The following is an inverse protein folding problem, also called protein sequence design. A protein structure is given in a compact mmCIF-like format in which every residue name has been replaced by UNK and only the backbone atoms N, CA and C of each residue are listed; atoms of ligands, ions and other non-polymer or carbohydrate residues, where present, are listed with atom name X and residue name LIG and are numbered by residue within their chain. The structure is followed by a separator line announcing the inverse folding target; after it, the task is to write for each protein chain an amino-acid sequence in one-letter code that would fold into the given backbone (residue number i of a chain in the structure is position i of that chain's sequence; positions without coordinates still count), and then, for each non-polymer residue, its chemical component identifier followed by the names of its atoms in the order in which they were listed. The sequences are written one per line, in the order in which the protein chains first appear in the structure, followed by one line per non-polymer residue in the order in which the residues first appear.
data_IF_028095692965
#
_entry.id   IF_028095692965
#
_cell.length_a   1.000
_cell.length_b   1.000
_cell.length_c   1.000
_cell.angle_alpha   90.00
_cell.angle_beta   90.00
_cell.angle_gamma   90.00
#
_symmetry.space_group_name_H-M   'P 1'
#
loop_
_entity.id
_entity.type
_entity.pdbx_description
1 polymer ?
#
# COMPACT_ATOMS: atom_id res chain seq x y z
N UNK A 1 -13.79 -32.02 -10.39
CA UNK A 1 -14.14 -30.80 -10.15
C UNK A 1 -12.74 -29.88 -9.50
N UNK A 2 -11.47 -30.68 -9.30
CA UNK A 2 -10.37 -30.45 -9.26
C UNK A 2 -9.61 -29.46 -10.16
N UNK A 3 -9.83 -30.02 -11.83
CA UNK A 3 -9.33 -29.14 -13.13
C UNK A 3 -10.35 -27.90 -13.00
N UNK A 4 -11.46 -27.59 -12.75
CA UNK A 4 -11.72 -26.25 -12.90
C UNK A 4 -11.23 -25.28 -11.34
N UNK A 5 -10.92 -26.35 -10.47
CA UNK A 5 -10.40 -25.18 -9.42
C UNK A 5 -9.09 -25.07 -9.52
N UNK A 6 -8.16 -25.70 -10.27
CA UNK A 6 -6.86 -25.26 -10.92
C UNK A 6 -6.67 -24.37 -11.74
N UNK A 7 -7.97 -24.22 -12.74
CA UNK A 7 -8.00 -23.23 -13.34
C UNK A 7 -8.14 -21.50 -13.17
N UNK A 8 -9.10 -22.57 -12.12
CA UNK A 8 -9.95 -20.76 -11.00
C UNK A 8 -8.37 -20.05 -10.81
N UNK A 9 -8.03 -20.98 -10.21
CA UNK A 9 -6.50 -20.62 -9.30
C UNK A 9 -5.14 -19.82 -10.06
N UNK A 10 -5.11 -20.84 -11.24
CA UNK A 10 -4.02 -20.21 -12.32
C UNK A 10 -4.61 -18.34 -12.95
N UNK A 11 -5.72 -18.63 -13.63
CA UNK A 11 -6.47 -17.27 -13.63
C UNK A 11 -6.14 -16.16 -12.43
N UNK A 12 -6.49 -15.92 -11.40
CA UNK A 12 -6.53 -15.56 -10.16
C UNK A 12 -5.17 -15.03 -9.79
N UNK A 13 -4.28 -16.02 -9.75
CA UNK A 13 -2.76 -16.03 -9.43
C UNK A 13 -1.96 -15.09 -10.95
N UNK A 14 -2.94 -15.26 -12.33
CA UNK A 14 -2.02 -14.34 -13.17
C UNK A 14 -2.50 -13.50 -13.31
N UNK A 15 -4.00 -12.88 -12.48
CA UNK A 15 -4.25 -11.41 -12.26
C UNK A 15 -4.22 -10.59 -11.22
N UNK A 16 -2.98 -11.20 -10.13
CA UNK A 16 -2.40 -10.67 -9.51
C UNK A 16 -1.31 -10.46 -10.18
N UNK A 17 -0.57 -11.41 -10.79
CA UNK A 17 1.02 -11.35 -11.01
C UNK A 17 1.04 -9.96 -12.38
N UNK A 18 -0.35 -10.04 -13.21
CA UNK A 18 -0.26 -9.25 -14.19
C UNK A 18 -0.47 -7.70 -13.15
N UNK A 19 -0.92 -7.52 -12.39
CA UNK A 19 -0.86 -5.93 -12.03
C UNK A 19 0.47 -5.56 -11.37
N UNK A 20 1.06 -6.75 -10.21
CA UNK A 20 2.32 -6.71 -9.83
C UNK A 20 3.24 -6.43 -10.95
N UNK A 21 3.67 -6.91 -11.97
CA UNK A 21 4.60 -6.60 -12.85
C UNK A 21 4.61 -5.60 -13.53
N UNK A 22 2.83 -4.80 -13.84
CA UNK A 22 2.63 -3.66 -14.37
C UNK A 22 2.94 -3.09 -13.28
N UNK A 23 2.62 -2.99 -12.05
CA UNK A 23 3.37 -1.86 -11.20
C UNK A 23 4.80 -1.65 -11.11
N UNK A 24 5.95 -2.78 -11.19
CA UNK A 24 7.63 -2.98 -11.28
C UNK A 24 7.14 -2.74 -12.50
N UNK A 25 6.68 -2.78 -13.98
CA UNK A 25 7.37 -2.26 -15.29
C UNK A 25 6.93 -0.70 -14.74
N UNK A 26 5.72 -0.15 -14.04
CA UNK A 26 5.74 1.67 -13.86
C UNK A 26 7.22 1.65 -13.03
N UNK A 27 7.32 1.56 -12.43
CA UNK A 27 8.48 1.56 -11.28
C UNK A 27 9.79 1.68 -11.95
N UNK A 28 9.98 0.46 -12.46
CA UNK A 28 11.85 0.03 -13.13
C UNK A 28 11.68 1.11 -14.48
N UNK A 29 10.75 1.29 -15.33
CA UNK A 29 10.78 1.91 -16.48
C UNK A 29 10.47 2.78 -16.66
N UNK A 30 10.77 3.79 -15.25
CA UNK A 30 11.16 5.48 -15.24
C UNK A 30 9.59 6.34 -16.00
N UNK A 31 8.36 5.59 -16.21
CA UNK A 31 7.37 6.27 -17.08
C UNK A 31 7.18 7.25 -15.97
N UNK A 32 7.69 8.36 -16.14
CA UNK A 32 8.24 9.77 -15.59
C UNK A 32 6.72 9.99 -15.14
N UNK A 33 6.29 9.78 -13.54
CA UNK A 33 4.74 10.19 -12.95
C UNK A 33 4.35 11.52 -13.37
N UNK A 34 5.56 12.23 -14.40
CA UNK A 34 4.33 13.30 -14.93
C UNK A 34 3.66 13.26 -15.67
N UNK A 35 2.99 13.81 -15.87
CA UNK A 35 1.95 14.38 -16.79
C UNK A 35 2.72 13.86 -18.49
N UNK A 36 2.27 12.92 -19.45
CA UNK A 36 3.06 12.62 -20.72
C UNK A 36 2.86 14.06 -21.77
N UNK A 37 1.55 14.63 -20.70
CA UNK A 37 1.40 16.15 -21.66
C UNK A 37 2.19 16.84 -21.08
N UNK A 38 2.90 17.37 -22.23
CA UNK A 38 3.86 18.16 -21.93
C UNK A 38 3.18 19.80 -22.04
N UNK A 39 3.53 21.09 -21.16
CA UNK A 39 3.25 22.36 -21.02
C UNK A 39 3.40 22.53 -23.00
N UNK A 40 3.68 21.97 -24.17
CA UNK A 40 3.82 22.39 -25.47
C UNK A 40 2.35 21.83 -26.35
N UNK A 41 1.73 20.34 -25.45
CA UNK A 41 1.43 19.66 -26.15
C UNK A 41 -0.25 20.26 -25.84
N UNK A 42 -0.44 21.20 -24.49
CA UNK A 42 -1.37 21.73 -24.28
C UNK A 42 -1.38 23.48 -24.78
N UNK A 43 -0.54 23.63 -25.23
CA UNK A 43 -0.48 25.16 -25.86
C UNK A 43 -1.64 25.17 -27.17
N UNK A 44 -1.48 23.62 -28.22
CA UNK A 44 -2.48 23.90 -29.33
C UNK A 44 -3.95 23.30 -29.08
N UNK A 45 -4.22 23.32 -27.47
CA UNK A 45 -5.73 22.76 -27.47
C UNK A 45 -6.87 23.99 -26.67
N UNK A 46 -7.83 24.44 -26.97
CA UNK A 46 -8.61 25.15 -26.32
C UNK A 46 -9.06 24.88 -24.61
N UNK A 47 -9.17 26.03 -24.31
CA UNK A 47 -8.73 26.36 -22.89
C UNK A 47 -9.61 25.62 -22.26
N UNK A 48 -10.87 24.81 -22.59
CA UNK A 48 -11.70 23.99 -21.76
C UNK A 48 -11.59 22.72 -22.17
N UNK A 49 -10.48 22.08 -23.04
CA UNK A 49 -10.48 20.78 -23.32
C UNK A 49 -8.98 19.98 -22.11
N UNK A 50 -8.64 21.49 -21.91
CA UNK A 50 -7.22 20.95 -20.92
C UNK A 50 -7.61 20.56 -19.73
N UNK A 51 -8.82 20.74 -19.08
CA UNK A 51 -8.12 19.94 -17.69
C UNK A 51 -9.71 18.37 -17.69
N UNK A 52 -10.19 18.39 -19.27
CA UNK A 52 -10.08 17.29 -19.21
C UNK A 52 -9.14 15.71 -19.94
N UNK A 53 -8.28 16.43 -20.86
CA UNK A 53 -7.18 15.85 -20.92
C UNK A 53 -5.91 15.69 -20.00
N UNK A 54 -5.67 16.67 -18.94
CA UNK A 54 -5.16 16.41 -17.87
C UNK A 54 -6.04 14.96 -17.07
N UNK A 55 -7.21 15.15 -16.43
CA UNK A 55 -7.90 14.54 -15.49
C UNK A 55 -7.56 12.78 -16.33
N UNK A 56 -7.86 13.00 -17.38
CA UNK A 56 -7.77 11.73 -18.48
C UNK A 56 -6.45 10.61 -18.48
N UNK A 57 -5.37 11.49 -18.44
CA UNK A 57 -4.24 11.12 -17.67
C UNK A 57 -3.69 10.81 -16.71
N UNK A 58 -4.25 11.67 -15.87
CA UNK A 58 -4.26 11.27 -14.12
C UNK A 58 -5.28 9.92 -13.93
N UNK A 59 -6.07 9.69 -14.39
CA UNK A 59 -7.14 8.52 -14.63
C UNK A 59 -6.02 7.42 -14.98
N UNK A 60 -5.42 7.69 -16.09
CA UNK A 60 -4.89 6.12 -16.73
C UNK A 60 -3.63 6.00 -16.11
N UNK A 61 -3.00 6.45 -15.32
CA UNK A 61 -1.73 6.45 -14.46
C UNK A 61 -2.05 5.89 -12.89
N UNK A 62 -3.47 6.31 -12.42
CA UNK A 62 -3.76 6.28 -10.94
C UNK A 62 -4.76 4.75 -11.17
N UNK A 63 -5.39 4.44 -12.10
CA UNK A 63 -6.13 3.30 -12.19
C UNK A 63 -4.83 1.63 -12.05
N UNK A 64 -4.08 1.70 -12.69
CA UNK A 64 -2.84 0.65 -12.11
C UNK A 64 -2.56 0.72 -10.98
N UNK A 65 -2.21 1.78 -10.23
CA UNK A 65 -1.65 1.92 -9.08
C UNK A 65 -2.75 1.60 -7.97
N UNK A 66 -3.91 1.91 -8.59
CA UNK A 66 -5.35 1.65 -7.12
C UNK A 66 -5.16 0.29 -7.28
N UNK A 67 -5.99 -0.44 -8.32
CA UNK A 67 -5.67 -1.69 -8.86
C UNK A 67 -4.65 -2.47 -7.81
N UNK A 68 -3.27 -2.05 -7.90
CA UNK A 68 -2.49 -2.66 -7.05
C UNK A 68 -2.16 -2.84 -6.05
N UNK A 69 -3.16 -1.12 -5.55
CA UNK A 69 -3.11 -1.80 -3.99
C UNK A 69 -4.42 -2.37 -3.22
N UNK A 70 -5.29 -2.54 -3.87
CA UNK A 70 -5.99 -3.21 -3.74
C UNK A 70 -6.24 -4.80 -3.61
N UNK A 71 -5.51 -5.37 -4.76
CA UNK A 71 -4.64 -6.59 -4.97
C UNK A 71 -3.69 -6.81 -3.59
N UNK A 72 -2.93 -6.19 -3.42
CA UNK A 72 -1.79 -6.24 -2.54
C UNK A 72 -2.64 -6.21 -1.10
N UNK A 73 -3.49 -5.28 -0.41
CA UNK A 73 -3.99 -5.03 0.47
C UNK A 73 -4.99 -6.17 0.61
N UNK A 74 -6.28 -6.65 0.23
CA UNK A 74 -6.71 -7.99 0.10
C UNK A 74 -5.95 -9.32 0.41
N UNK A 75 -4.17 -9.11 -0.42
CA UNK A 75 -3.42 -10.26 -0.29
C UNK A 75 -3.13 -10.34 0.93
N UNK A 76 -2.66 -9.14 1.63
CA UNK A 76 -2.19 -8.82 3.07
C UNK A 76 -3.46 -9.42 4.15
N UNK A 77 -4.65 -9.12 4.26
CA UNK A 77 -5.48 -9.36 4.83
C UNK A 77 -5.83 -11.08 5.01
N UNK A 78 -5.64 -11.50 3.89
CA UNK A 78 -5.83 -12.77 3.98
C UNK A 78 -4.84 -14.18 3.90
N UNK A 79 -3.47 -13.21 3.29
CA UNK A 79 -2.41 -14.11 3.39
C UNK A 79 -1.07 -14.52 4.43
N UNK A 80 -1.68 -13.24 5.47
CA UNK A 80 -0.41 -12.87 6.52
C UNK A 80 -0.58 -13.42 7.71
N UNK A 81 -0.30 -14.74 8.00
CA UNK A 81 -0.68 -15.17 9.69
C UNK A 81 -1.00 -14.05 10.82
N UNK A 82 -1.97 -13.88 11.61
CA UNK A 82 -1.57 -13.04 12.62
C UNK A 82 -0.48 -13.32 13.57
N UNK A 83 -0.07 -14.42 13.93
CA UNK A 83 0.43 -14.31 14.55
C UNK A 83 2.08 -14.19 14.29
N UNK A 84 2.38 -14.04 13.29
CA UNK A 84 3.58 -13.10 12.48
C UNK A 84 3.13 -11.31 12.61
N UNK A 85 1.90 -10.56 12.43
CA UNK A 85 1.96 -9.43 12.63
C UNK A 85 1.73 -8.91 13.47
N UNK A 86 1.05 -10.04 14.91
CA UNK A 86 1.57 -9.32 16.45
C UNK A 86 2.81 -10.07 16.43
N UNK A 87 3.55 -10.93 16.32
CA UNK A 87 4.91 -10.39 16.57
C UNK A 87 5.66 -9.99 16.26
N UNK A 88 5.67 -9.29 14.61
CA UNK A 88 6.56 -8.08 14.20
C UNK A 88 5.79 -7.01 14.16
N UNK A 89 4.49 -6.83 14.09
CA UNK A 89 4.08 -5.29 13.78
C UNK A 89 3.30 -4.63 14.65
N UNK A 90 3.23 -5.35 16.26
CA UNK A 90 2.55 -4.69 17.44
C UNK A 90 3.20 -3.25 17.44
N UNK A 91 1.50 -2.68 18.09
CA UNK A 91 2.31 -1.28 18.62
C UNK A 91 2.98 -1.41 19.97
N UNK A 92 3.44 -2.67 20.71
CA UNK A 92 4.21 -2.07 21.61
C UNK A 92 5.57 -2.28 21.63
N UNK A 93 6.13 -2.62 20.16
CA UNK A 93 7.24 -3.27 20.34
C UNK A 93 7.83 -2.04 19.19
N UNK A 94 9.32 -1.45 19.72
CA UNK A 94 9.70 -0.09 18.90
C UNK A 94 9.92 -0.25 17.66
N UNK A 95 10.65 -2.28 17.17
CA UNK A 95 10.77 -2.99 16.31
C UNK A 95 9.87 -2.75 15.05
N UNK A 96 8.67 -2.32 15.30
CA UNK A 96 7.40 -2.53 14.68
C UNK A 96 7.60 -1.41 13.58
N UNK A 97 7.89 -0.13 14.26
CA UNK A 97 8.02 1.06 14.06
C UNK A 97 9.03 1.06 13.11
N UNK A 98 10.26 0.65 13.03
CA UNK A 98 11.69 0.85 12.27
C UNK A 98 11.02 0.03 11.30
N UNK A 99 10.11 -1.18 11.35
CA UNK A 99 10.13 -2.07 10.19
C UNK A 99 9.17 -1.24 9.65
N UNK A 100 8.22 -0.74 9.83
CA UNK A 100 7.11 0.11 8.84
C UNK A 100 7.73 1.02 8.11
N UNK A 101 9.12 1.77 8.78
CA UNK A 101 9.70 3.15 8.12
C UNK A 101 10.66 2.59 6.65
N UNK A 102 11.08 1.88 7.30
CA UNK A 102 11.62 0.97 6.35
C UNK A 102 11.04 0.38 5.10
N UNK A 103 10.18 -0.46 5.11
CA UNK A 103 9.00 -0.78 4.32
C UNK A 103 8.16 0.13 3.50
N UNK A 104 8.06 1.30 3.79
CA UNK A 104 7.69 2.31 3.28
C UNK A 104 8.16 3.06 1.50
N UNK A 105 9.53 3.20 1.86
CA UNK A 105 10.50 3.23 0.31
C UNK A 105 10.38 1.93 -0.62
N UNK A 106 9.91 1.02 -0.23
CA UNK A 106 10.21 -0.04 -0.70
C UNK A 106 8.72 0.05 -1.83
N UNK A 107 7.72 0.66 -1.33
CA UNK A 107 6.51 0.54 -1.67
C UNK A 107 6.29 1.54 -3.10
N UNK A 108 6.93 3.00 -3.21
CA UNK A 108 7.19 4.25 -3.88
C UNK A 108 6.02 4.35 -4.71
N UNK A 109 4.69 4.30 -3.70
CA UNK A 109 3.28 4.42 -3.65
C UNK A 109 2.37 5.67 -3.55
N UNK A 110 1.54 6.47 -4.11
CA UNK A 110 1.20 7.47 -4.22
C UNK A 110 0.30 7.58 -2.90
N UNK A 111 0.06 8.58 -1.98
CA UNK A 111 -0.79 8.69 -1.21
C UNK A 111 -2.43 7.88 -0.94
N UNK A 112 -3.00 8.09 -2.41
CA UNK A 112 -4.15 7.44 -2.90
C UNK A 112 -4.01 5.98 -2.82
N UNK A 113 -2.63 5.27 -3.23
CA UNK A 113 -2.70 3.94 -2.54
C UNK A 113 -2.40 3.35 -1.52
N UNK A 114 -1.63 4.36 -0.44
CA UNK A 114 -1.57 4.18 0.74
C UNK A 114 -2.74 3.65 2.21
N UNK A 115 -3.95 4.65 1.61
CA UNK A 115 -5.01 4.22 2.46
C UNK A 115 -5.86 2.73 2.40
N UNK A 116 -5.79 2.09 1.02
CA UNK A 116 -6.06 0.56 1.16
C UNK A 116 -4.91 -0.18 1.75
N UNK A 117 -3.55 0.09 1.39
CA UNK A 117 -2.68 -0.77 1.86
C UNK A 117 -2.65 -0.87 3.45
N UNK A 118 -2.67 0.01 3.61
CA UNK A 118 -3.10 0.62 5.75
C UNK A 118 -3.86 0.50 5.98
N UNK A 119 -5.28 -0.35 5.52
CA UNK A 119 -6.13 -1.04 5.62
C UNK A 119 -5.66 -2.61 5.42
N UNK A 120 -5.66 -3.22 4.63
CA UNK A 120 -5.06 -4.06 4.54
C UNK A 120 -4.41 -4.56 5.45
N UNK A 121 -3.28 -3.63 5.82
CA UNK A 121 -2.33 -4.23 7.29
C UNK A 121 -3.24 -4.19 8.21
N UNK A 122 -3.86 -3.34 8.81
CA UNK A 122 -4.61 -3.01 9.84
C UNK A 122 -5.57 -4.44 10.17
N UNK A 123 -6.24 -4.91 8.99
CA UNK A 123 -7.44 -5.80 9.26
C UNK A 123 -6.40 -7.19 8.96
N UNK A 124 -4.59 -7.37 8.68
CA UNK A 124 -3.65 -8.50 9.07
C UNK A 124 -3.54 -8.66 10.56
N UNK A 125 -4.35 -7.51 11.33
CA UNK A 125 -3.91 -7.05 12.56
C UNK A 125 -2.69 -6.64 12.90
N UNK A 126 -2.07 -6.00 12.00
CA UNK A 126 -1.00 -4.75 12.41
C UNK A 126 -1.77 -3.82 13.55
N UNK A 127 -0.83 -3.31 14.12
CA UNK A 127 -0.85 -2.06 15.49
C UNK A 127 -1.10 -1.32 14.82
N UNK A 128 -2.07 -0.24 15.23
CA UNK A 128 -2.07 1.20 14.70
C UNK A 128 -0.78 2.07 14.43
N UNK A 129 -0.19 1.96 15.53
CA UNK A 129 1.24 2.75 15.53
C UNK A 129 2.04 2.42 14.52
N UNK A 130 2.35 1.19 14.38
CA UNK A 130 3.63 0.70 13.17
C UNK A 130 2.72 0.92 11.55
N UNK A 131 1.42 0.60 11.48
CA UNK A 131 0.52 1.07 10.52
C UNK A 131 0.35 2.04 10.16
N UNK A 132 0.13 3.40 11.19
CA UNK A 132 0.11 4.62 10.86
C UNK A 132 1.57 5.39 10.47
N UNK A 133 2.43 4.87 10.71
CA UNK A 133 3.98 5.24 10.68
C UNK A 133 4.27 4.62 9.00
N UNK A 134 3.89 3.48 8.79
CA UNK A 134 3.84 2.81 7.08
C UNK A 134 3.00 4.02 6.72
N UNK A 135 2.30 4.50 6.91
CA UNK A 135 0.77 5.31 5.96
C UNK A 135 1.43 6.65 5.76
N UNK A 136 2.19 7.13 6.94
CA UNK A 136 2.89 8.47 6.64
C UNK A 136 3.91 8.53 6.26
N UNK A 137 5.01 7.35 6.82
CA UNK A 137 6.66 7.67 5.66
C UNK A 137 6.45 7.01 4.39
N UNK A 138 5.23 6.37 3.97
CA UNK A 138 5.57 5.88 2.29
C UNK A 138 5.16 7.34 1.66
N UNK A 139 4.72 8.16 1.81
CA UNK A 139 4.67 9.44 0.53
C UNK A 139 5.86 10.50 1.06
N UNK A 140 5.95 10.24 1.86
CA UNK A 140 7.55 11.06 2.33
C UNK A 140 8.80 10.30 1.94
N UNK A 141 8.91 9.12 2.26
CA UNK A 141 10.32 8.77 1.85
C UNK A 141 9.62 8.06 0.57
N UNK A 142 9.98 8.52 -0.85
CA UNK A 142 9.92 7.67 -1.71
C UNK A 142 10.83 7.21 -2.43
N UNK A 143 11.62 6.15 -3.12
CA UNK A 143 13.01 6.23 -4.33
C UNK A 143 13.43 7.25 -4.72
N UNK A 144 12.16 7.39 -5.83
CA UNK A 144 12.00 8.03 -7.04
C UNK A 144 11.91 9.27 -6.40
N UNK A 145 11.35 10.27 -5.50
CA UNK A 145 11.32 11.97 -5.05
C UNK A 145 12.47 11.93 -4.16
N UNK A 146 13.44 10.84 -3.33
CA UNK A 146 14.49 11.10 -2.87
C UNK A 146 15.62 11.06 -3.96
N UNK A 147 15.73 10.34 -5.13
CA UNK A 147 16.55 10.31 -6.07
C UNK A 147 16.64 11.88 -6.81
N UNK A 148 15.32 12.63 -7.36
CA UNK A 148 14.89 13.67 -7.69
C UNK A 148 16.08 14.69 -6.91
N UNK A 149 15.62 14.43 -5.68
CA UNK A 149 15.35 15.63 -4.54
C UNK A 149 17.25 15.43 -4.45
N UNK A 150 18.02 14.07 -4.09
CA UNK A 150 19.20 14.46 -4.68
C UNK A 150 19.74 15.23 -5.69
N UNK A 151 19.32 15.27 -6.73
CA UNK A 151 20.08 15.52 -7.55
C UNK A 151 19.52 17.08 -7.94
N UNK A 152 18.69 18.14 -7.33
CA UNK A 152 18.11 19.14 -7.34
C UNK A 152 18.59 19.80 -6.25
N UNK A 153 18.45 19.49 -5.29
CA UNK A 153 18.66 19.67 -4.03
C UNK A 153 20.24 19.52 -3.11
N UNK A 154 20.46 18.54 -3.90
CA UNK A 154 22.11 17.80 -2.99
C UNK A 154 21.73 16.43 -1.96
N UNK A 155 22.79 15.87 -1.77
CA UNK A 155 22.77 15.10 -0.83
C UNK A 155 22.46 15.37 0.58
N UNK A 156 22.94 16.18 1.57
CA UNK A 156 22.70 16.42 2.52
C UNK A 156 21.21 17.10 2.96
N UNK A 157 20.50 17.43 1.93
CA UNK A 157 19.33 17.98 2.35
C UNK A 157 18.62 17.03 1.78
N UNK A 158 18.47 16.10 1.06
CA UNK A 158 17.73 14.52 0.93
C UNK A 158 17.58 13.27 1.80
N UNK A 159 19.21 13.72 2.61
CA UNK A 159 19.19 12.72 3.90
C UNK A 159 18.35 13.20 4.98
N UNK A 160 18.45 14.62 5.32
CA UNK A 160 18.21 15.45 6.65
C UNK A 160 16.32 15.22 6.27
N UNK A 161 15.52 14.58 4.90
CA UNK A 161 14.75 14.72 5.18
C UNK A 161 13.94 13.68 4.91
N UNK A 162 14.63 12.59 4.60
CA UNK A 162 14.39 11.25 4.73
C UNK A 162 14.55 10.73 6.45
N UNK A 163 14.95 11.46 6.99
CA UNK A 163 15.56 11.22 8.54
C UNK A 163 14.07 11.87 8.85
N UNK A 164 13.98 13.29 8.78
CA UNK A 164 12.69 13.72 9.28
C UNK A 164 11.49 13.22 9.33
N UNK A 165 11.71 13.13 8.14
CA UNK A 165 10.17 12.16 7.90
C UNK A 165 10.19 10.87 8.51
N UNK A 166 11.23 10.04 8.66
CA UNK A 166 11.15 8.76 9.17
C UNK A 166 10.59 9.13 10.26
N UNK A 167 11.61 10.08 10.94
CA UNK A 167 11.36 10.26 12.43
C UNK A 167 10.00 10.60 12.99
N UNK A 168 9.25 11.72 12.29
CA UNK A 168 7.94 12.30 12.54
C UNK A 168 6.94 11.55 12.25
N UNK A 169 6.81 10.35 10.98
CA UNK A 169 5.90 9.23 11.22
C UNK A 169 6.34 8.39 11.95
N UNK A 170 7.21 8.16 12.86
CA UNK A 170 7.59 6.61 14.01
C UNK A 170 6.65 7.66 15.25
N UNK A 171 6.92 9.18 15.39
CA UNK A 171 6.66 10.18 16.78
C UNK A 171 4.98 9.96 16.81
N UNK A 172 4.64 10.55 15.32
CA UNK A 172 3.27 10.60 15.14
C UNK A 172 2.42 9.34 15.87
N UNK A 173 2.66 7.91 14.57
CA UNK A 173 2.44 6.47 14.99
C UNK A 173 2.70 6.21 16.31
N UNK A 174 3.49 6.42 17.08
CA UNK A 174 3.77 6.11 18.41
C UNK A 174 3.01 6.56 19.08
N UNK A 175 3.42 8.00 19.40
CA UNK A 175 2.17 8.77 19.94
C UNK A 175 0.31 8.32 19.66
N UNK A 176 -0.09 8.58 18.61
CA UNK A 176 -1.31 7.70 18.29
C UNK A 176 -1.25 6.55 18.71
N UNK A 177 -0.53 5.89 19.32
CA UNK A 177 -0.96 3.96 19.67
C UNK A 177 -1.04 4.39 21.40
N UNK A 178 -0.37 5.40 21.84
CA UNK A 178 -0.67 5.54 23.28
C UNK A 178 -1.73 6.13 23.82
N UNK A 179 -2.77 7.19 22.98
CA UNK A 179 -3.80 7.56 22.67
C UNK A 179 -5.30 6.44 23.07
N UNK A 180 -5.61 6.76 23.64
CA UNK A 180 -6.74 6.15 24.43
C UNK A 180 -7.86 5.68 23.02
N UNK A 181 -7.91 6.24 21.94
CA UNK A 181 -8.56 6.42 21.07
C UNK A 181 -7.92 5.11 19.95
N UNK A 182 -6.55 5.47 19.93
CA UNK A 182 -5.42 4.40 19.33
C UNK A 182 -5.93 2.79 20.20
N UNK A 183 -5.72 2.75 21.11
CA UNK A 183 -5.84 1.91 21.89
C UNK A 183 -7.04 1.17 21.76
N UNK A 184 -8.15 1.85 21.34
CA UNK A 184 -9.66 1.33 21.50
C UNK A 184 -9.88 0.83 19.91
N UNK A 185 -8.97 1.84 19.08
CA UNK A 185 -9.14 0.92 17.69
C UNK A 185 -8.19 0.11 17.11
N UNK A 186 -6.95 -0.29 18.21
CA UNK A 186 -6.07 -1.17 18.06
C UNK A 186 -7.01 -2.38 18.23
N UNK A 187 -7.62 -2.25 19.40
CA UNK A 187 -8.73 -3.42 19.94
C UNK A 187 -9.82 -4.12 19.27
N UNK A 188 -10.54 -3.19 18.82
CA UNK A 188 -11.68 -2.98 18.06
C UNK A 188 -11.04 -4.33 16.59
N UNK A 189 -9.80 -3.69 16.19
CA UNK A 189 -9.50 -5.01 14.75
C UNK A 189 -8.53 -5.92 15.27
N UNK A 190 -7.93 -5.88 16.28
CA UNK A 190 -7.08 -7.07 16.73
C UNK A 190 -8.87 -7.79 17.67
N UNK A 191 -9.65 -7.55 17.92
CA UNK A 191 -10.50 -8.46 18.60
C UNK A 191 -11.60 -8.57 17.73
N UNK A 192 -11.86 -7.67 16.44
CA UNK A 192 -13.29 -8.07 16.06
C UNK A 192 -13.10 -9.49 15.27
N UNK A 193 -14.31 -10.43 15.11
CA UNK A 193 -14.08 -11.51 14.80
C UNK A 193 -14.62 -11.77 13.53
N UNK A 194 -14.83 -10.92 12.56
CA UNK A 194 -14.97 -11.36 11.03
C UNK A 194 -14.15 -11.57 10.32
N UNK A 195 -12.98 -11.85 10.95
CA UNK A 195 -11.60 -13.03 10.87
C UNK A 195 -11.55 -14.06 11.60
N UNK A 196 -12.21 -14.23 12.59
CA UNK A 196 -11.76 -15.43 13.98
C UNK A 196 -13.06 -16.77 13.33
N UNK A 197 -12.43 -17.03 11.79
CA UNK A 197 -13.15 -18.51 11.88
C UNK A 197 -12.09 -19.33 12.44
N UNK A 198 -12.47 -19.60 13.95
CA UNK A 198 -11.57 -20.71 14.06
C UNK A 198 -12.64 -21.78 13.68
N UNK A 199 -11.24 -21.88 12.42
CA UNK A 199 -11.56 -23.83 12.40
C UNK A 199 -10.32 -24.34 11.98
N UNK A 200 -10.07 -25.15 12.67
CA UNK A 200 -8.69 -26.12 12.46
C UNK A 200 -7.78 -25.64 10.87
N UNK A 201 -6.84 -26.04 11.37
CA UNK A 201 -5.34 -26.34 10.12
C UNK A 201 -5.72 -26.74 8.90
N UNK A 202 -7.29 -27.17 8.39
CA UNK A 202 -7.88 -27.48 7.06
C UNK A 202 -7.25 -26.20 6.27
N UNK A 203 -5.74 -26.07 5.45
CA UNK A 203 -5.17 -25.02 4.63
C UNK A 203 -6.31 -24.80 3.81
N UNK A 204 -7.10 -24.00 3.93
CA UNK A 204 -8.26 -23.70 2.47
C UNK A 204 -7.61 -23.99 1.54
N UNK A 205 -8.08 -24.26 0.12
CA UNK A 205 -7.43 -24.11 -0.66
C UNK A 205 -6.99 -22.97 -1.62
N UNK A 206 -6.22 -22.89 -2.25
CA UNK A 206 -5.70 -21.16 -2.54
C UNK A 206 -6.46 -20.50 -3.60
N UNK A 207 -7.65 -21.10 -4.09
CA UNK A 207 -8.18 -20.09 -4.85
C UNK A 207 -9.33 -19.79 -4.12
N UNK A 208 -10.12 -19.90 -2.38
CA UNK A 208 -10.93 -19.78 -1.85
C UNK A 208 -10.26 -18.42 -1.06
N UNK A 209 -9.21 -18.12 -0.70
CA UNK A 209 -7.95 -17.61 -0.34
C UNK A 209 -8.09 -16.08 -1.56
N UNK A 210 -7.75 -16.83 -2.68
CA UNK A 210 -7.15 -15.43 -3.82
C UNK A 210 -8.74 -14.78 -3.81
N UNK A 211 -9.71 -15.85 -3.53
CA UNK A 211 -11.47 -15.30 -4.06
C UNK A 211 -12.23 -13.83 -2.71
N UNK A 212 -11.11 -14.28 -1.60
CA UNK A 212 -11.50 -13.47 -0.57
C UNK A 212 -11.00 -12.36 -0.67
N UNK A 213 -9.18 -12.60 -0.73
CA UNK A 213 -8.68 -11.39 -0.94
C UNK A 213 -9.34 -10.26 -2.18
N UNK A 214 -8.97 -10.33 -3.22
CA UNK A 214 -10.07 -10.04 -4.10
C UNK A 214 -11.34 -9.16 -3.22
N UNK A 215 -12.01 -10.52 -3.34
CA UNK A 215 -13.11 -9.27 -2.48
C UNK A 215 -13.02 -8.31 -2.01
N UNK A 216 -12.51 -8.50 -1.10
CA UNK A 216 -12.02 -7.64 0.08
C UNK A 216 -11.28 -6.03 -0.83
N UNK A 217 -10.27 -6.43 -1.45
CA UNK A 217 -9.44 -5.92 -1.88
C UNK A 217 -10.73 -4.67 -3.02
N UNK A 218 -12.33 -5.56 -3.30
CA UNK A 218 -12.59 -4.78 -4.01
C UNK A 218 -13.76 -3.71 -3.28
N UNK A 219 -14.01 -4.23 -2.31
CA UNK A 219 -14.93 -3.98 -0.98
C UNK A 219 -14.46 -2.25 -0.84
N UNK A 220 -12.50 -2.30 -0.66
CA UNK A 220 -12.24 -0.52 -0.53
C UNK A 220 -11.84 0.16 -1.41
N UNK A 221 -12.64 -0.49 -3.44
CA UNK A 221 -12.59 0.03 -4.08
C UNK A 221 -13.70 0.58 -4.47
#
# INVERSE_FOLDING_TARGET
MEKKRVIKTILMLAFIAFFIVMMIRAIVGAYTLTPTSTAEDLQGLPLWEIPLVYMWDYAQHGWICLGFAFVVSGLFAEFIPKPFMLKYMSSRKPIAYLIATFMAPLFCVCSCTMVPLFSGLIYAGGGIGPALTFLLAAPANNLLADIVTIQVLGWQIAIADMIAAGVSAVIIGYIVSKTPWGKRFEQKFQKNPAQTTSIELVKEPLDERLWSALKFGGYLA
#
